data_IF_482221471588
#
_entry.id   IF_482221471588
#
_cell.length_a   1.000
_cell.length_b   1.000
_cell.length_c   1.000
_cell.angle_alpha   90.00
_cell.angle_beta   90.00
_cell.angle_gamma   90.00
#
_symmetry.space_group_name_H-M   'P 1'
#
loop_
_entity.id
_entity.type
_entity.pdbx_description
1 polymer ?
#
# COMPACT_ATOMS: atom_id res chain seq x y z
N UNK A 1 13.27 -49.33 0.62
CA UNK A 1 12.98 -50.01 -0.48
C UNK A 1 12.41 -48.73 -1.39
N UNK A 2 13.10 -47.80 -1.99
CA UNK A 2 12.36 -47.05 -2.80
C UNK A 2 11.49 -47.98 -4.19
N UNK A 3 10.09 -48.20 -3.57
CA UNK A 3 9.25 -48.20 -4.96
C UNK A 3 9.92 -47.76 -6.24
N UNK A 4 9.51 -48.66 -7.39
CA UNK A 4 10.05 -48.04 -8.30
C UNK A 4 8.97 -47.01 -9.10
N UNK A 5 9.43 -46.06 -9.75
CA UNK A 5 8.45 -45.36 -10.64
C UNK A 5 7.17 -46.30 -11.32
N UNK A 6 7.64 -47.56 -11.76
CA UNK A 6 6.91 -48.72 -12.48
C UNK A 6 5.62 -49.10 -11.68
N UNK A 7 5.88 -49.49 -10.16
CA UNK A 7 5.13 -49.78 -9.66
C UNK A 7 4.39 -48.81 -9.08
N UNK A 8 4.56 -47.47 -8.84
CA UNK A 8 3.73 -46.37 -8.34
C UNK A 8 2.29 -46.19 -9.97
N UNK A 9 3.43 -46.20 -11.28
CA UNK A 9 2.33 -46.36 -12.52
C UNK A 9 1.54 -47.60 -12.29
N UNK A 10 1.72 -48.86 -11.98
CA UNK A 10 0.83 -49.95 -12.47
C UNK A 10 -0.45 -49.70 -11.03
N UNK A 11 0.04 -49.28 -9.41
CA UNK A 11 -0.48 -48.86 -8.81
C UNK A 11 -1.70 -47.43 -9.07
N UNK A 12 -1.50 -46.33 -9.86
CA UNK A 12 -2.21 -45.84 -10.16
C UNK A 12 -3.23 -46.30 -11.43
N UNK A 13 -2.80 -47.16 -11.89
CA UNK A 13 -3.31 -47.71 -13.23
C UNK A 13 -4.44 -48.46 -12.46
N UNK A 14 -4.22 -49.17 -11.81
CA UNK A 14 -5.11 -49.94 -10.92
C UNK A 14 -6.33 -49.44 -10.05
N UNK A 15 -5.94 -48.56 -9.97
CA UNK A 15 -7.06 -47.78 -9.10
C UNK A 15 -7.53 -46.91 -10.00
N UNK A 16 -7.22 -46.39 -11.05
CA UNK A 16 -8.31 -45.50 -12.07
C UNK A 16 -9.05 -46.75 -13.15
N UNK A 17 -8.46 -48.27 -12.85
CA UNK A 17 -9.24 -49.41 -13.76
C UNK A 17 -8.96 -49.15 -14.87
N UNK A 18 -7.36 -48.72 -15.46
CA UNK A 18 -6.77 -48.79 -16.67
C UNK A 18 -6.69 -49.61 -17.01
N UNK A 19 -6.34 -50.61 -16.21
CA UNK A 19 -5.15 -52.42 -16.38
C UNK A 19 -6.32 -53.38 -17.26
N UNK A 20 -6.95 -52.82 -17.88
CA UNK A 20 -8.37 -54.17 -17.82
C UNK A 20 -8.86 -53.74 -19.80
N UNK A 21 -8.41 -52.79 -20.51
CA UNK A 21 -8.84 -52.45 -22.13
C UNK A 21 -8.07 -52.95 -22.92
N UNK A 22 -7.70 -54.50 -23.10
CA UNK A 22 -6.78 -54.92 -24.30
C UNK A 22 -7.83 -55.26 -25.40
N UNK A 23 -9.26 -55.37 -25.16
CA UNK A 23 -10.10 -55.44 -25.94
C UNK A 23 -11.29 -54.53 -26.31
N UNK A 24 -11.38 -53.40 -25.60
CA UNK A 24 -12.32 -52.35 -26.43
C UNK A 24 -12.39 -52.22 -27.62
N UNK A 25 -12.75 -52.41 -28.43
CA UNK A 25 -13.24 -51.80 -29.81
C UNK A 25 -13.99 -50.49 -30.04
N UNK A 26 -13.43 -49.77 -30.66
CA UNK A 26 -14.09 -48.02 -31.38
C UNK A 26 -15.45 -48.13 -31.17
N UNK A 27 -16.01 -48.99 -31.17
CA UNK A 27 -17.69 -49.37 -31.52
C UNK A 27 -18.01 -49.50 -30.24
N UNK A 28 -17.61 -50.36 -29.03
CA UNK A 28 -17.96 -49.71 -27.86
C UNK A 28 -17.89 -48.25 -27.03
N UNK A 29 -17.28 -47.45 -27.81
CA UNK A 29 -17.90 -46.19 -27.07
C UNK A 29 -18.52 -45.72 -27.97
N UNK A 30 -20.36 -45.42 -27.41
CA UNK A 30 -20.63 -44.19 -28.10
C UNK A 30 -20.50 -42.67 -27.92
N UNK A 31 -19.54 -42.57 -28.91
CA UNK A 31 -19.12 -41.32 -28.63
C UNK A 31 -20.47 -40.51 -29.13
N UNK A 32 -21.46 -40.67 -29.82
CA UNK A 32 -22.17 -39.41 -29.57
C UNK A 32 -22.98 -39.33 -28.89
N UNK A 33 -23.24 -40.26 -27.47
CA UNK A 33 -23.98 -40.39 -26.38
C UNK A 33 -23.71 -39.21 -25.76
N UNK A 34 -21.64 -39.57 -25.68
CA UNK A 34 -20.76 -38.89 -24.87
C UNK A 34 -20.44 -37.39 -25.25
N UNK A 35 -20.96 -36.98 -26.37
CA UNK A 35 -20.66 -35.79 -27.29
C UNK A 35 -22.22 -35.25 -26.46
N UNK A 36 -23.07 -35.57 -26.80
CA UNK A 36 -24.20 -34.86 -26.40
C UNK A 36 -24.68 -34.74 -25.16
N UNK A 37 -23.80 -35.80 -23.73
CA UNK A 37 -23.79 -35.37 -22.25
C UNK A 37 -23.06 -34.52 -22.15
N UNK A 38 -21.65 -34.47 -22.99
CA UNK A 38 -21.30 -33.10 -22.09
C UNK A 38 -21.84 -32.18 -23.27
N UNK A 39 -22.16 -32.18 -24.35
CA UNK A 39 -23.17 -30.48 -24.96
C UNK A 39 -24.67 -30.37 -23.34
N UNK A 40 -25.33 -31.43 -22.88
CA UNK A 40 -25.95 -30.94 -21.95
C UNK A 40 -25.51 -30.70 -20.35
N UNK A 41 -23.99 -31.14 -19.93
CA UNK A 41 -23.57 -30.59 -18.95
C UNK A 41 -22.94 -29.39 -19.08
N UNK A 42 -23.24 -28.37 -20.24
CA UNK A 42 -22.49 -27.53 -20.84
C UNK A 42 -21.36 -26.98 -21.62
N UNK A 43 -20.52 -28.38 -21.29
CA UNK A 43 -19.18 -28.70 -21.75
C UNK A 43 -19.34 -28.72 -23.37
N UNK A 44 -20.25 -28.21 -24.20
CA UNK A 44 -20.43 -27.75 -25.87
C UNK A 44 -20.13 -26.79 -25.89
N UNK A 45 -19.72 -25.97 -24.84
CA UNK A 45 -19.01 -24.97 -25.11
C UNK A 45 -17.19 -25.40 -23.55
N UNK A 46 -16.72 -26.57 -23.92
CA UNK A 46 -15.58 -26.68 -23.11
C UNK A 46 -14.56 -25.82 -23.84
N UNK A 47 -14.63 -24.36 -23.27
CA UNK A 47 -13.43 -23.39 -23.67
C UNK A 47 -13.00 -23.77 -24.78
N UNK A 48 -13.59 -23.25 -26.10
CA UNK A 48 -12.69 -22.37 -27.84
C UNK A 48 -11.74 -21.07 -26.69
N UNK A 49 -11.21 -21.36 -25.69
CA UNK A 49 -10.41 -20.06 -25.71
C UNK A 49 -9.54 -19.65 -26.40
N UNK A 50 -10.15 -18.97 -27.29
CA UNK A 50 -8.65 -19.12 -28.46
C UNK A 50 -7.29 -19.01 -28.01
N UNK A 51 -6.36 -19.82 -28.95
CA UNK A 51 -4.50 -19.83 -28.42
C UNK A 51 -4.54 -18.42 -28.27
N UNK A 52 -4.94 -17.56 -28.76
CA UNK A 52 -4.63 -15.78 -28.50
C UNK A 52 -4.63 -15.29 -27.25
N UNK A 53 -5.83 -16.04 -26.46
CA UNK A 53 -5.86 -15.67 -25.30
C UNK A 53 -5.15 -16.47 -24.05
N UNK A 54 -4.87 -17.80 -24.33
CA UNK A 54 -4.03 -18.59 -23.83
C UNK A 54 -2.64 -18.02 -24.23
N UNK A 55 -1.75 -17.62 -25.12
CA UNK A 55 -0.95 -17.04 -25.41
C UNK A 55 -0.39 -15.73 -24.61
N UNK A 56 -1.75 -15.18 -24.33
CA UNK A 56 -1.99 -13.93 -23.79
C UNK A 56 -1.72 -14.40 -22.02
N UNK A 57 -2.03 -14.95 -21.92
CA UNK A 57 -2.48 -15.25 -20.59
C UNK A 57 -1.08 -16.12 -20.16
N UNK A 58 -0.38 -17.01 -20.92
CA UNK A 58 1.34 -17.65 -20.67
C UNK A 58 2.23 -16.30 -20.84
N UNK A 59 1.85 -15.39 -21.50
CA UNK A 59 2.98 -14.12 -21.93
C UNK A 59 3.00 -12.95 -20.41
N UNK A 60 1.54 -13.35 -20.08
CA UNK A 60 1.79 -12.51 -19.05
C UNK A 60 2.03 -13.17 -17.56
N UNK A 61 1.83 -14.45 -17.58
CA UNK A 61 3.19 -14.87 -16.73
C UNK A 61 4.37 -15.04 -17.00
N UNK A 62 5.27 -14.50 -17.95
CA UNK A 62 5.94 -14.37 -18.15
C UNK A 62 6.61 -13.21 -18.70
N UNK A 63 5.33 -11.80 -18.31
CA UNK A 63 5.68 -10.04 -18.23
C UNK A 63 5.69 -10.17 -16.57
N UNK A 64 6.56 -9.34 -15.86
CA UNK A 64 7.02 -8.04 -15.24
C UNK A 64 5.60 -7.86 -14.63
N UNK A 65 4.64 -8.07 -15.42
CA UNK A 65 3.17 -7.57 -14.31
C UNK A 65 2.96 -8.91 -12.62
N UNK A 66 3.68 -9.84 -12.93
CA UNK A 66 3.43 -10.67 -12.08
C UNK A 66 4.94 -10.96 -11.34
N UNK A 67 5.74 -9.63 -11.44
CA UNK A 67 6.98 -9.87 -10.86
C UNK A 67 6.78 -9.16 -9.09
N UNK A 68 6.45 -10.54 -8.23
CA UNK A 68 6.16 -10.52 -6.74
C UNK A 68 7.32 -9.73 -6.12
N UNK A 69 8.39 -9.60 -6.58
CA UNK A 69 9.68 -8.43 -6.40
C UNK A 69 9.28 -7.35 -5.92
N UNK A 70 8.48 -6.56 -6.73
CA UNK A 70 7.97 -5.52 -6.57
C UNK A 70 6.89 -5.55 -5.39
N UNK A 71 6.08 -6.62 -5.34
CA UNK A 71 5.04 -6.07 -4.17
C UNK A 71 5.31 -6.39 -3.42
N UNK A 72 6.43 -7.48 -2.94
CA UNK A 72 7.26 -7.85 -1.51
C UNK A 72 7.88 -6.35 -1.07
N UNK A 73 8.63 -5.83 -1.89
CA UNK A 73 8.85 -4.13 -1.24
C UNK A 73 7.73 -3.10 -1.23
N UNK A 74 6.29 -3.26 -1.49
CA UNK A 74 5.50 -1.68 -1.36
C UNK A 74 5.63 -2.37 0.31
N UNK A 75 5.38 -3.42 1.28
CA UNK A 75 5.24 -3.87 2.53
C UNK A 75 6.09 -2.53 3.30
N UNK A 76 7.32 -2.64 2.90
CA UNK A 76 8.88 -2.15 3.69
C UNK A 76 8.51 -0.30 3.10
N UNK A 77 8.31 -0.28 1.93
CA UNK A 77 7.89 1.09 1.44
C UNK A 77 6.81 1.80 2.58
N UNK A 78 5.84 0.69 2.86
CA UNK A 78 5.05 1.62 3.70
C UNK A 78 5.44 1.54 5.08
N UNK A 79 6.15 1.04 5.72
CA UNK A 79 7.12 0.87 7.08
C UNK A 79 7.71 2.37 6.70
N UNK A 80 8.34 3.00 5.97
CA UNK A 80 9.03 4.01 5.56
C UNK A 80 8.08 5.27 5.62
N UNK A 81 7.34 5.14 5.00
CA UNK A 81 6.25 5.76 4.43
C UNK A 81 5.63 6.62 6.11
N UNK A 82 5.36 5.30 6.68
CA UNK A 82 4.24 5.64 8.27
C UNK A 82 5.40 6.12 9.10
N UNK A 83 6.60 6.23 8.98
CA UNK A 83 8.06 6.48 9.87
C UNK A 83 8.41 8.05 9.47
N UNK A 84 7.95 8.29 8.36
CA UNK A 84 8.33 9.42 7.83
C UNK A 84 7.17 10.56 8.17
N UNK A 85 5.87 10.03 8.00
CA UNK A 85 4.34 10.64 8.08
C UNK A 85 5.00 10.92 10.04
N UNK A 86 4.55 9.83 10.90
CA UNK A 86 5.11 10.45 12.28
C UNK A 86 6.24 11.41 12.33
N UNK A 87 7.67 11.19 11.63
CA UNK A 87 8.45 12.36 12.08
C UNK A 87 8.04 13.79 11.29
N UNK A 88 7.34 13.53 10.06
CA UNK A 88 6.86 15.36 9.85
C UNK A 88 5.75 15.46 10.52
N UNK A 89 5.17 14.75 11.56
CA UNK A 89 3.71 15.19 12.10
C UNK A 89 4.14 15.99 13.78
N UNK A 90 5.47 14.96 14.16
CA UNK A 90 6.19 15.88 15.37
C UNK A 90 7.15 16.92 15.07
N UNK A 91 7.34 17.15 13.85
CA UNK A 91 8.05 18.37 13.52
C UNK A 91 7.05 19.81 13.27
N UNK A 92 5.76 19.24 12.60
CA UNK A 92 4.75 20.13 12.48
C UNK A 92 4.38 20.74 14.16
N UNK A 93 4.09 19.67 15.01
CA UNK A 93 3.93 19.75 16.36
C UNK A 93 5.34 20.89 17.32
N UNK A 94 6.11 20.35 16.74
CA UNK A 94 7.37 21.52 17.46
C UNK A 94 7.22 22.40 16.67
N UNK A 95 7.36 22.64 15.69
CA UNK A 95 7.35 24.03 14.55
C UNK A 95 6.01 24.72 15.33
N UNK A 96 4.17 24.22 15.76
CA UNK A 96 3.77 25.27 16.38
C UNK A 96 4.34 25.75 17.79
N UNK A 97 4.76 25.16 18.28
CA UNK A 97 4.87 25.01 19.47
C UNK A 97 5.98 26.05 19.78
N UNK A 98 7.11 26.46 18.46
CA UNK A 98 7.69 27.26 18.86
C UNK A 98 7.23 28.50 18.37
N UNK A 99 5.92 28.73 17.36
CA UNK A 99 5.66 29.71 16.79
C UNK A 99 4.64 30.12 18.37
N UNK A 100 3.94 29.18 18.82
CA UNK A 100 3.24 30.30 19.79
C UNK A 100 4.25 30.53 21.49
N UNK A 101 5.29 30.50 21.16
CA UNK A 101 6.44 30.81 22.32
C UNK A 101 7.16 31.86 21.84
N UNK A 102 7.21 32.05 20.60
CA UNK A 102 7.61 33.30 19.58
C UNK A 102 6.42 34.03 20.13
N UNK A 103 5.12 34.30 19.53
CA UNK A 103 4.53 35.13 19.27
C UNK A 103 3.88 35.65 21.47
N UNK A 104 3.79 34.65 21.91
CA UNK A 104 3.52 35.06 24.01
C UNK A 104 5.54 35.89 24.02
N UNK A 105 6.41 35.85 23.96
CA UNK A 105 7.79 36.38 23.85
C UNK A 105 7.23 37.62 23.10
N UNK A 106 6.91 38.04 21.98
CA UNK A 106 6.58 39.39 21.61
C UNK A 106 5.73 40.33 22.26
N UNK A 107 4.56 39.46 22.04
CA UNK A 107 3.82 40.19 23.55
C UNK A 107 4.51 40.72 24.58
N UNK A 108 5.35 39.94 25.36
CA UNK A 108 5.67 40.79 26.56
C UNK A 108 6.57 41.56 26.35
N UNK A 109 7.52 41.09 25.41
CA UNK A 109 8.06 42.77 24.69
C UNK A 109 7.26 43.88 24.02
N UNK A 110 5.90 43.72 23.56
CA UNK A 110 5.54 44.92 23.47
C UNK A 110 5.06 45.68 24.56
N UNK A 111 4.58 44.80 25.61
CA UNK A 111 4.10 45.26 26.98
C UNK A 111 5.25 45.98 27.66
N UNK A 112 6.74 45.37 27.79
CA UNK A 112 7.37 45.68 28.09
C UNK A 112 7.72 47.33 27.64
N UNK A 113 7.88 47.34 26.61
CA UNK A 113 8.32 48.68 25.47
C UNK A 113 7.45 49.58 25.91
N UNK A 114 6.05 49.32 26.05
CA UNK A 114 4.93 50.76 26.43
C UNK A 114 5.64 50.71 27.72
N UNK A 115 5.63 50.19 28.57
CA UNK A 115 5.70 50.54 30.09
C UNK A 115 7.04 51.41 30.11
N UNK A 116 8.24 51.06 29.49
CA UNK A 116 8.77 51.86 29.45
C UNK A 116 9.07 53.33 28.70
N UNK A 117 8.03 53.54 27.43
CA UNK A 117 7.55 54.38 26.90
C UNK A 117 7.28 55.39 27.99
N UNK A 118 6.05 55.05 28.40
CA UNK A 118 5.14 55.57 29.82
C UNK A 118 6.04 56.26 30.47
N UNK A 119 6.93 55.26 31.12
CA UNK A 119 8.00 56.19 32.36
C UNK A 119 9.04 56.91 31.82
N UNK A 120 9.18 56.95 30.39
CA UNK A 120 10.16 58.49 29.59
C UNK A 120 8.88 59.48 29.77
N UNK A 121 7.75 59.33 29.21
CA UNK A 121 6.75 60.52 28.90
C UNK A 121 6.79 60.84 30.53
N UNK A 122 6.90 60.30 31.73
CA UNK A 122 6.24 60.86 32.57
C UNK A 122 7.72 61.30 33.08
N UNK A 123 8.78 60.85 33.15
CA UNK A 123 10.23 61.69 33.31
C UNK A 123 10.43 63.15 32.64
N UNK A 124 10.09 63.15 31.28
CA UNK A 124 9.76 64.05 30.13
C UNK A 124 8.99 65.00 30.92
N UNK A 125 7.61 64.96 31.72
CA UNK A 125 6.75 66.10 31.55
C UNK A 125 7.39 66.31 33.06
N UNK A 126 8.17 65.74 33.79
CA UNK A 126 8.88 66.11 35.21
C UNK A 126 9.46 67.15 35.14
N UNK A 127 10.84 66.62 34.11
CA UNK A 127 11.65 67.82 33.72
C UNK A 127 10.90 68.67 33.51
N UNK A 128 10.42 69.11 32.39
CA UNK A 128 9.33 70.23 31.43
C UNK A 128 9.13 70.81 32.54
N UNK A 129 8.15 70.12 34.35
CA UNK A 129 7.61 71.35 34.62
C UNK A 129 8.91 71.94 36.19
N UNK A 130 9.90 70.79 36.54
CA UNK A 130 10.78 71.34 36.84
C UNK A 130 11.58 72.85 36.35
N UNK A 131 11.68 72.56 34.97
CA UNK A 131 12.59 73.72 34.16
C UNK A 131 12.00 74.91 34.43
N UNK A 132 10.23 74.69 34.07
CA UNK A 132 9.49 75.94 34.32
C UNK A 132 9.57 76.35 35.88
N UNK A 133 9.58 75.82 36.96
CA UNK A 133 9.48 76.34 38.20
C UNK A 133 11.10 76.57 38.28
N UNK A 134 11.88 76.69 37.79
CA UNK A 134 13.72 77.61 37.61
C UNK A 134 13.27 78.16 37.37
N UNK A 135 12.61 78.98 35.95
CA UNK A 135 12.71 79.89 35.51
C UNK A 135 11.57 81.05 35.75
N UNK A 136 10.62 80.91 36.90
CA UNK A 136 9.52 81.66 37.46
C UNK A 136 10.01 82.52 38.59
#
# INVERSE_FOLDING_TARGET
MEESLDDRITAIERVMGIDDYSDVKTEDFDVDSLLERMKNLGLGRVMKIPLSKLKSLKSLNNRVVLQTDKISIAAQQEEQLEALELDIQRGLDEWKKYTLELEEFKLEYFSVVAGLQERVEELDSMITAIEQDSEA
#
